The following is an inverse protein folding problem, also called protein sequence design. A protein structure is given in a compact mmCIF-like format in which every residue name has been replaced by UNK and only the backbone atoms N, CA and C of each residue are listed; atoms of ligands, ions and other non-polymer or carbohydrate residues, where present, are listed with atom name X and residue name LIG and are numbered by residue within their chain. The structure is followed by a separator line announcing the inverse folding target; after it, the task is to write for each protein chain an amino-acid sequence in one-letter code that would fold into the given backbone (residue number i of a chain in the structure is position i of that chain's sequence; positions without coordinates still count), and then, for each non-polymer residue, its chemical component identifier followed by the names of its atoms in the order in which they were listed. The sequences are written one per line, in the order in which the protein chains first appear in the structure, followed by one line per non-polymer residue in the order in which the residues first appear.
data_IF_097012620050
#
_entry.id   IF_097012620050
#
_cell.length_a   1.000
_cell.length_b   1.000
_cell.length_c   1.000
_cell.angle_alpha   90.00
_cell.angle_beta   90.00
_cell.angle_gamma   90.00
#
_symmetry.space_group_name_H-M   'P 1'
#
loop_
_entity.id
_entity.type
_entity.pdbx_description
1 polymer ?
#
# COMPACT_ATOMS: atom_id res chain seq x y z
N UNK A 1 -8.31 5.90 -0.81
CA UNK A 1 -7.20 5.76 -0.77
C UNK A 1 -6.93 6.03 0.77
N UNK A 2 -6.89 7.55 1.16
CA UNK A 2 -7.58 7.95 2.48
C UNK A 2 -8.52 7.20 3.28
N UNK A 3 -8.90 7.67 4.51
CA UNK A 3 -9.68 7.22 5.53
C UNK A 3 -10.72 8.50 5.16
N UNK A 4 -10.42 9.43 5.85
CA UNK A 4 -10.94 10.79 5.44
C UNK A 4 -11.11 11.36 4.08
N UNK A 5 -12.18 12.38 3.61
CA UNK A 5 -12.37 13.02 2.72
C UNK A 5 -12.13 14.14 3.07
N UNK A 6 -11.04 15.28 2.12
CA UNK A 6 -10.68 16.69 2.30
C UNK A 6 -11.38 16.84 0.67
N UNK A 7 -11.77 18.55 0.86
CA UNK A 7 -11.95 19.24 0.04
C UNK A 7 -11.25 20.04 -1.18
N UNK A 8 -11.74 20.39 -1.70
CA UNK A 8 -10.60 21.38 -2.93
C UNK A 8 -9.97 22.52 -2.36
N UNK A 9 -10.37 23.42 -1.23
CA UNK A 9 -10.43 24.11 -0.62
C UNK A 9 -9.32 24.46 0.59
N UNK A 10 -9.06 22.15 1.08
CA UNK A 10 -8.65 22.24 2.34
C UNK A 10 -7.11 22.55 1.88
N UNK A 11 -6.23 23.60 2.69
CA UNK A 11 -4.85 23.58 2.62
C UNK A 11 -4.11 23.21 2.78
N UNK A 12 -3.00 22.16 1.66
CA UNK A 12 -1.89 21.43 1.60
C UNK A 12 -1.50 20.93 3.39
N UNK A 13 -1.46 22.41 4.05
CA UNK A 13 -0.76 22.09 4.91
C UNK A 13 -1.52 21.61 6.64
N UNK A 14 -3.11 21.61 5.69
CA UNK A 14 -4.06 21.26 6.75
C UNK A 14 -4.30 19.43 6.69
N UNK A 15 -3.45 18.86 5.65
CA UNK A 15 -3.86 17.50 5.41
C UNK A 15 -2.95 16.44 6.24
N UNK A 16 -4.06 15.65 7.07
CA UNK A 16 -3.34 14.71 7.45
C UNK A 16 -2.18 13.45 6.40
N UNK A 17 -1.27 12.77 7.16
CA UNK A 17 -0.47 12.08 6.56
C UNK A 17 -0.67 11.33 5.49
N UNK A 18 -2.21 10.45 5.85
CA UNK A 18 -2.73 9.88 4.85
C UNK A 18 -3.41 10.54 3.80
N UNK A 19 -3.75 12.07 3.99
CA UNK A 19 -4.29 12.51 2.75
C UNK A 19 -3.25 13.04 1.81
N UNK A 20 -2.45 13.45 2.14
CA UNK A 20 -0.93 14.05 1.71
C UNK A 20 -0.53 12.77 0.66
N UNK A 21 -0.02 11.74 1.43
CA UNK A 21 0.25 10.78 0.63
C UNK A 21 -0.81 10.30 -0.53
N UNK A 22 -2.29 9.64 -0.05
CA UNK A 22 -2.93 9.65 -1.14
C UNK A 22 -3.16 11.24 -2.18
N UNK A 23 -3.02 12.52 -1.80
CA UNK A 23 -2.82 13.06 -3.34
C UNK A 23 -1.35 13.00 -3.68
N UNK A 24 -0.21 12.77 -3.36
CA UNK A 24 1.03 12.68 -4.05
C UNK A 24 0.69 11.13 -5.09
N UNK A 25 -0.10 10.51 -4.50
CA UNK A 25 0.15 9.30 -5.62
C UNK A 25 -0.93 9.54 -6.73
N UNK A 26 -1.59 10.15 -6.16
CA UNK A 26 -2.84 11.01 -7.59
C UNK A 26 -2.41 11.69 -8.01
N UNK A 27 -1.39 12.61 -7.83
CA UNK A 27 -1.08 13.29 -8.67
C UNK A 27 0.73 12.81 -9.25
N UNK A 28 1.06 11.57 -8.79
CA UNK A 28 1.61 11.15 -9.95
C UNK A 28 1.31 9.90 -10.72
N UNK A 29 0.39 9.40 -10.44
CA UNK A 29 -0.94 8.24 -11.25
C UNK A 29 -1.25 9.14 -12.72
N UNK A 30 -1.91 10.43 -11.65
CA UNK A 30 -2.66 11.08 -13.00
C UNK A 30 -2.06 12.57 -14.13
N UNK A 31 -1.10 13.03 -13.29
CA UNK A 31 -0.89 14.39 -13.76
C UNK A 31 0.98 14.17 -14.19
N UNK A 32 1.67 13.25 -13.68
CA UNK A 32 3.01 13.08 -13.80
C UNK A 32 3.28 12.51 -15.36
N UNK A 33 3.71 12.88 -16.07
CA UNK A 33 4.34 11.97 -17.44
C UNK A 33 5.67 11.58 -17.48
N UNK A 34 6.11 11.12 -16.34
CA UNK A 34 6.95 10.54 -16.13
C UNK A 34 6.87 8.83 -16.61
N UNK A 35 7.99 8.33 -17.14
CA UNK A 35 7.45 6.85 -17.48
C UNK A 35 7.90 5.90 -16.26
N UNK A 36 8.59 6.52 -15.23
CA UNK A 36 9.59 5.54 -14.61
C UNK A 36 8.75 6.29 -13.08
N UNK A 37 8.21 5.83 -11.87
CA UNK A 37 8.26 5.96 -10.81
C UNK A 37 8.66 5.60 -9.67
N UNK A 38 9.52 5.87 -8.78
CA UNK A 38 9.94 5.28 -7.66
C UNK A 38 9.43 5.82 -6.44
N UNK A 39 8.83 4.87 -5.68
CA UNK A 39 8.06 5.76 -4.21
C UNK A 39 9.14 4.44 -3.02
N UNK A 40 8.75 5.52 -2.03
CA UNK A 40 9.48 4.97 -1.11
C UNK A 40 8.80 4.86 0.41
N UNK A 41 8.44 3.84 1.14
CA UNK A 41 7.69 3.75 2.56
C UNK A 41 5.89 3.65 2.14
N UNK A 42 5.70 4.03 0.41
CA UNK A 42 4.09 3.78 0.91
C UNK A 42 3.38 3.52 1.71
N UNK A 43 3.30 2.21 2.57
CA UNK A 43 2.79 1.97 3.62
C UNK A 43 2.22 2.74 4.75
N UNK A 44 3.59 3.68 5.03
CA UNK A 44 3.56 4.55 6.47
C UNK A 44 2.47 5.45 6.42
N UNK A 45 1.47 5.89 6.30
CA UNK A 45 0.42 6.56 5.99
C UNK A 45 -1.25 6.50 6.65
N UNK A 46 -1.92 4.88 6.85
CA UNK A 46 -3.38 4.94 6.77
C UNK A 46 -4.01 4.43 5.49
N UNK A 47 -3.01 4.83 4.50
CA UNK A 47 -4.01 4.63 2.64
C UNK A 47 -4.37 3.34 2.70
N UNK A 48 -4.59 2.89 1.87
CA UNK A 48 -5.14 1.77 0.76
C UNK A 48 -3.88 1.31 0.50
N UNK A 49 -3.19 0.84 0.54
CA UNK A 49 -1.75 0.17 0.32
C UNK A 49 -1.69 -0.37 -1.14
N UNK A 50 -3.12 -1.57 -1.14
CA UNK A 50 -3.46 -2.16 -2.24
C UNK A 50 -3.75 -1.09 -3.37
N UNK A 51 -4.82 -0.83 -3.26
CA UNK A 51 -5.64 0.32 -4.28
C UNK A 51 -4.75 1.40 -4.44
N UNK A 52 -3.37 1.74 -3.55
CA UNK A 52 -2.62 2.96 -4.20
C UNK A 52 -1.47 1.95 -5.27
N UNK A 53 -1.32 0.61 -5.12
CA UNK A 53 -0.31 0.28 -6.19
C UNK A 53 -0.75 0.04 -7.27
N UNK A 54 -2.29 -0.36 -7.63
CA UNK A 54 -3.20 -0.43 -8.65
C UNK A 54 -3.50 0.68 -8.92
N UNK A 55 -3.24 2.05 -8.58
CA UNK A 55 -3.68 3.14 -9.33
C UNK A 55 -2.25 3.60 -10.32
N UNK A 56 -1.23 3.17 -9.73
CA UNK A 56 0.38 3.44 -10.15
C UNK A 56 0.34 2.40 -11.05
N UNK A 57 -0.07 1.43 -10.96
CA UNK A 57 0.34 0.06 -12.38
C UNK A 57 -0.66 0.55 -13.19
N UNK A 58 -1.69 0.59 -13.29
CA UNK A 58 -3.14 0.59 -14.35
C UNK A 58 -2.74 1.84 -15.02
N UNK A 59 -1.50 2.77 -14.95
CA UNK A 59 -1.21 4.08 -15.93
C UNK A 59 -0.08 3.51 -17.17
N UNK A 60 0.22 2.12 -17.13
CA UNK A 60 1.33 1.77 -17.85
C UNK A 60 3.07 2.43 -17.71
N UNK A 61 3.13 3.26 -16.14
CA UNK A 61 3.96 3.42 -15.73
C UNK A 61 5.33 2.28 -15.09
N UNK A 62 6.54 2.10 -15.37
CA UNK A 62 7.31 1.25 -14.22
C UNK A 62 7.34 1.72 -12.87
N UNK A 63 6.56 0.96 -11.99
CA UNK A 63 6.72 1.73 -10.29
C UNK A 63 7.86 0.54 -9.99
N UNK A 64 8.58 1.58 -9.41
CA UNK A 64 9.83 0.87 -8.27
C UNK A 64 9.05 1.40 -6.86
N UNK A 65 8.96 0.05 -6.47
CA UNK A 65 8.81 0.64 -4.82
C UNK A 65 9.38 -0.33 -3.58
N UNK A 66 10.27 0.75 -2.80
CA UNK A 66 10.98 0.19 -2.15
C UNK A 66 9.97 0.12 -0.58
N UNK A 67 9.96 -1.55 0.40
CA UNK A 67 8.69 -1.49 1.02
C UNK A 67 9.49 -3.08 1.80
N UNK A 68 8.89 -2.82 3.05
CA UNK A 68 9.42 -3.71 3.84
C UNK A 68 8.03 -4.57 4.04
N UNK A 69 6.56 -4.22 3.67
CA UNK A 69 5.70 -5.21 3.92
C UNK A 69 5.27 -5.65 2.88
N UNK A 70 4.99 -6.98 3.81
CA UNK A 70 4.56 -8.56 2.84
C UNK A 70 3.70 -8.33 1.93
N UNK A 71 2.40 -7.57 1.66
CA UNK A 71 0.98 -7.51 1.05
C UNK A 71 1.60 -6.86 -0.33
N UNK A 72 2.34 -5.53 -0.28
CA UNK A 72 2.86 -5.09 -1.19
C UNK A 72 3.63 -5.57 -2.05
N UNK A 73 4.95 -6.56 -1.05
CA UNK A 73 6.25 -6.58 -2.23
C UNK A 73 5.30 -8.06 -2.59
N UNK A 74 4.73 -8.70 -2.69
CA UNK A 74 4.17 -9.36 -2.82
C UNK A 74 2.74 -9.17 -4.11
N UNK A 75 2.36 -8.49 -3.82
CA UNK A 75 1.45 -7.24 -5.09
C UNK A 75 2.71 -7.32 -6.36
N UNK A 76 3.05 -7.15 -6.46
CA UNK A 76 4.60 -6.60 -7.45
C UNK A 76 4.86 -7.97 -8.50
N UNK A 77 5.34 -7.70 -9.82
CA UNK A 77 5.35 -8.71 -10.81
C UNK A 77 7.32 -8.86 -10.70
N UNK A 78 7.45 -8.30 -9.71
CA UNK A 78 9.55 -8.75 -9.44
C UNK A 78 9.66 -7.97 -8.08
N UNK A 79 10.40 -8.81 -7.77
CA UNK A 79 11.26 -8.00 -6.53
C UNK A 79 12.84 -8.24 -6.70
N UNK A 80 13.24 -6.75 -5.93
CA UNK A 80 14.69 -6.96 -6.14
C UNK A 80 15.20 -6.85 -4.69
N UNK A 81 16.14 -7.90 -4.42
CA UNK A 81 16.46 -8.23 -3.13
C UNK A 81 17.82 -7.49 -2.60
N UNK A 82 18.22 -6.22 -1.82
CA UNK A 82 18.97 -5.54 -1.90
C UNK A 82 19.94 -6.23 -0.47
N UNK A 83 20.97 -6.37 -0.37
CA UNK A 83 21.79 -6.81 0.72
C UNK A 83 23.58 -5.97 0.67
N UNK A 84 23.44 -5.43 1.81
CA UNK A 84 25.28 -5.25 2.11
C UNK A 84 25.20 -3.93 0.67
N UNK A 85 24.28 -2.98 0.21
CA UNK A 85 24.35 -1.90 -0.79
C UNK A 85 24.50 -2.54 -1.77
N UNK A 86 24.25 -3.80 -2.35
CA UNK A 86 24.26 -4.69 -3.55
C UNK A 86 23.04 -5.55 -4.00
N UNK A 87 22.35 -5.66 -5.20
CA UNK A 87 21.54 -6.52 -5.61
C UNK A 87 22.23 -7.82 -5.16
N UNK A 88 21.14 -8.92 -4.18
CA UNK A 88 21.69 -10.02 -3.65
C UNK A 88 20.71 -10.69 -4.87
N UNK A 89 19.60 -10.61 -5.45
CA UNK A 89 18.44 -11.47 -6.34
C UNK A 89 17.77 -10.26 -6.89
N UNK A 90 17.40 -11.47 -7.96
CA UNK A 90 15.83 -10.85 -8.57
C UNK A 90 15.10 -11.84 -8.19
N UNK A 91 13.54 -11.51 -8.30
CA UNK A 91 12.86 -12.72 -7.58
C UNK A 91 11.50 -12.37 -8.84
N UNK A 92 10.99 -13.07 -9.39
CA UNK A 92 9.60 -12.87 -10.33
C UNK A 92 8.59 -13.76 -9.18
N UNK A 93 7.45 -12.89 -9.51
CA UNK A 93 6.33 -13.37 -8.50
C UNK A 93 5.74 -14.76 -9.36
N UNK A 94 5.88 -16.02 -8.65
CA UNK A 94 5.04 -17.30 -9.03
C UNK A 94 3.46 -17.55 -8.43
N UNK A 95 3.22 -18.66 -9.08
CA UNK A 95 1.74 -18.52 -8.58
C UNK A 95 1.40 -19.73 -7.20
N UNK A 96 2.57 -19.67 -6.72
CA UNK A 96 2.75 -20.00 -5.06
C UNK A 96 3.14 -18.89 -4.18
N UNK A 97 2.89 -18.13 -4.41
CA UNK A 97 3.54 -16.61 -4.03
C UNK A 97 1.90 -16.12 -4.01
N UNK A 98 1.51 -15.85 -5.57
CA UNK A 98 0.11 -15.08 -5.62
C UNK A 98 -0.89 -16.26 -4.77
N UNK A 99 -0.90 -17.33 -4.39
CA UNK A 99 -1.59 -18.10 -3.86
C UNK A 99 -1.25 -17.68 -2.14
N UNK A 100 -0.19 -17.61 -1.74
CA UNK A 100 0.16 -17.01 -0.50
C UNK A 100 -0.38 -15.23 -0.19
N UNK A 101 -0.50 -14.57 -1.10
CA UNK A 101 -0.89 -13.48 -1.20
C UNK A 101 -2.55 -13.23 -0.73
N UNK A 102 -3.14 -14.05 -1.34
CA UNK A 102 -4.35 -14.53 -0.68
C UNK A 102 -4.78 -14.33 0.60
N UNK A 103 -3.76 -15.58 1.54
CA UNK A 103 -4.09 -15.68 2.65
C UNK A 103 -3.59 -14.67 3.34
N UNK A 104 -2.32 -13.77 2.94
CA UNK A 104 -1.76 -13.31 3.69
C UNK A 104 -2.72 -11.90 3.77
N UNK A 105 -3.64 -11.24 1.97
CA UNK A 105 -4.66 -10.77 2.50
C UNK A 105 -5.98 -10.51 3.36
N UNK A 106 -5.87 -12.02 3.56
CA UNK A 106 -7.54 -12.04 4.64
C UNK A 106 -7.00 -12.14 6.05
N UNK A 107 -5.73 -12.53 6.46
CA UNK A 107 -5.00 -11.68 8.00
C UNK A 107 -5.32 -10.25 8.09
N UNK A 108 -4.70 -9.61 6.75
CA UNK A 108 -4.29 -8.04 7.01
C UNK A 108 -5.78 -7.47 6.92
N UNK A 109 -6.72 -8.48 6.30
CA UNK A 109 -8.06 -7.57 6.56
C UNK A 109 -8.73 -8.01 8.03
N UNK A 110 -8.42 -8.60 8.31
CA UNK A 110 -9.43 -9.21 10.11
C UNK A 110 -8.48 -8.49 10.63
N UNK A 111 -7.10 -8.09 10.29
CA UNK A 111 -6.27 -6.85 11.25
C UNK A 111 -7.35 -5.40 11.16
N UNK A 112 -7.44 -5.41 9.62
CA UNK A 112 -8.14 -4.21 9.51
C UNK A 112 -9.29 -3.83 9.78
N UNK A 113 -10.25 -5.26 9.96
CA UNK A 113 -11.60 -5.16 10.90
C UNK A 113 -11.25 -4.89 12.79
N UNK A 114 -10.61 -5.85 13.56
CA UNK A 114 -9.93 -5.58 14.88
C UNK A 114 -9.64 -4.17 15.04
N UNK A 115 -9.07 -3.53 14.37
CA UNK A 115 -8.57 -2.28 14.68
C UNK A 115 -9.66 -1.45 14.16
N UNK A 116 -10.46 -1.40 13.26
CA UNK A 116 -11.66 -0.60 13.22
C UNK A 116 -12.64 -0.94 14.47
N UNK A 117 -13.04 -2.20 14.57
CA UNK A 117 -13.89 -1.97 15.71
C UNK A 117 -12.98 -1.72 17.16
N UNK A 118 -12.14 -1.92 17.17
CA UNK A 118 -11.11 -0.97 18.49
C UNK A 118 -11.26 0.68 18.69
N UNK A 119 -11.29 1.10 17.41
CA UNK A 119 -11.58 2.58 17.02
C UNK A 119 -13.25 2.63 17.29
N UNK A 120 -13.62 2.21 17.00
CA UNK A 120 -15.65 2.23 17.58
C UNK A 120 -15.35 1.90 18.75
N UNK A 121 -14.85 1.45 19.38
CA UNK A 121 -14.72 1.46 21.07
C UNK A 121 -15.06 -0.23 21.69
N UNK A 122 -15.44 -1.15 20.71
CA UNK A 122 -15.82 -2.17 20.97
C UNK A 122 -15.02 -2.97 21.22
N UNK A 123 -15.30 -3.93 22.07
CA UNK A 123 -15.06 -5.17 23.19
C UNK A 123 -14.74 -5.93 21.74
N UNK A 124 -12.95 -6.41 22.15
CA UNK A 124 -12.31 -7.52 21.14
C UNK A 124 -12.40 -9.04 21.98
N UNK A 125 -12.89 -9.69 21.58
CA UNK A 125 -13.05 -11.29 22.18
C UNK A 125 -13.27 -12.12 21.42
N UNK A 126 -12.66 -13.21 22.23
CA UNK A 126 -12.10 -14.35 21.68
C UNK A 126 -12.81 -14.88 20.43
N UNK A 127 -14.54 -14.68 20.30
CA UNK A 127 -15.47 -14.83 19.52
C UNK A 127 -15.42 -14.20 18.00
N UNK A 128 -14.51 -13.35 18.06
CA UNK A 128 -14.73 -12.95 16.73
C UNK A 128 -13.17 -13.50 15.83
N UNK A 129 -12.31 -14.88 16.34
CA UNK A 129 -11.26 -15.12 15.56
C UNK A 129 -11.97 -16.27 15.00
N UNK A 130 -12.81 -17.11 15.15
CA UNK A 130 -14.02 -18.06 14.41
C UNK A 130 -14.74 -17.65 13.19
#
# INVERSE_FOLDING_TARGET
LAGEKFSRDTKVTQLSGGQSRSLMIADTAYMSNSPIVLIDEIENAGIDRLRAMEILAKKGKITLVSTHDPLLALSADKRIVIKNGGIDKVIEISDAERNSLIAIKKIDDTLHMLRNRLRTGELITEGLFK
#
